data_IF_770404472893
#
_entry.id   IF_770404472893
#
_cell.length_a   1.000
_cell.length_b   1.000
_cell.length_c   1.000
_cell.angle_alpha   90.00
_cell.angle_beta   90.00
_cell.angle_gamma   90.00
#
_symmetry.space_group_name_H-M   'P 1'
#
loop_
_entity.id
_entity.type
_entity.pdbx_description
1 polymer ?
#
# COMPACT_ATOMS: atom_id res chain seq x y z
N UNK A 1 -47.06 -32.14 -9.42
CA UNK A 1 -45.74 -32.46 -10.25
C UNK A 1 -44.34 -30.84 -9.75
N UNK A 2 -44.10 -31.13 -8.85
CA UNK A 2 -42.62 -30.42 -8.15
C UNK A 2 -41.95 -30.16 -9.67
N UNK A 3 -41.08 -29.22 -9.88
CA UNK A 3 -40.70 -28.40 -8.87
C UNK A 3 -39.61 -27.11 -10.01
N UNK A 4 -39.13 -26.45 -9.19
CA UNK A 4 -37.98 -25.13 -9.88
C UNK A 4 -38.12 -23.98 -8.89
N UNK A 5 -36.94 -24.34 -7.65
CA UNK A 5 -36.51 -23.38 -7.21
C UNK A 5 -34.79 -22.67 -7.56
N UNK A 6 -35.12 -21.62 -8.20
CA UNK A 6 -33.83 -20.80 -8.85
C UNK A 6 -33.34 -20.05 -7.62
N UNK A 7 -32.78 -20.67 -6.73
CA UNK A 7 -32.06 -20.13 -5.74
C UNK A 7 -30.52 -20.52 -5.64
N UNK A 8 -29.78 -20.13 -7.13
CA UNK A 8 -28.37 -20.41 -7.16
C UNK A 8 -27.92 -18.75 -7.57
N UNK A 9 -28.43 -17.96 -6.61
CA UNK A 9 -27.53 -16.48 -5.82
C UNK A 9 -27.13 -16.87 -4.58
N UNK A 10 -25.99 -17.74 -4.73
CA UNK A 10 -25.14 -17.31 -3.79
C UNK A 10 -23.82 -17.24 -4.37
N UNK A 11 -23.55 -15.76 -4.20
CA UNK A 11 -22.99 -15.37 -4.42
C UNK A 11 -21.40 -15.91 -4.09
N UNK A 12 -20.29 -16.40 -4.68
CA UNK A 12 -18.94 -17.42 -4.61
C UNK A 12 -18.62 -17.37 -3.50
N UNK A 13 -18.59 -18.48 -3.06
CA UNK A 13 -18.05 -18.82 -1.39
C UNK A 13 -16.98 -18.76 -1.23
N UNK A 14 -16.32 -17.54 -0.33
CA UNK A 14 -14.96 -16.89 -0.30
C UNK A 14 -13.66 -18.56 0.21
N UNK A 15 -14.04 -19.36 -0.47
CA UNK A 15 -13.57 -20.99 -0.06
C UNK A 15 -13.34 -21.84 -0.56
N UNK A 16 -13.60 -21.65 -2.11
CA UNK A 16 -12.56 -22.78 -2.77
C UNK A 16 -11.17 -22.76 -3.78
N UNK A 17 -10.74 -21.17 -3.06
CA UNK A 17 -9.21 -21.08 -3.32
C UNK A 17 -8.27 -21.35 -2.39
N UNK A 18 -8.00 -22.95 -2.67
CA UNK A 18 -6.63 -23.48 -1.52
C UNK A 18 -5.65 -23.13 -1.58
N UNK A 19 -5.46 -21.65 -1.85
CA UNK A 19 -4.32 -20.54 -2.15
C UNK A 19 -4.18 -21.19 -0.60
N UNK A 20 -2.80 -21.22 -0.18
CA UNK A 20 -1.85 -20.96 1.53
C UNK A 20 -2.31 -19.53 1.56
N UNK A 21 -3.09 -19.60 3.50
CA UNK A 21 -3.11 -18.25 3.65
C UNK A 21 -2.03 -17.17 3.43
N UNK A 22 -1.29 -17.05 2.25
CA UNK A 22 -0.99 -15.60 1.98
C UNK A 22 -1.80 -14.39 2.60
N UNK A 23 -1.67 -13.95 3.83
CA UNK A 23 -2.44 -13.28 4.33
C UNK A 23 -2.11 -11.61 3.14
N UNK A 24 -3.85 -11.84 3.28
CA UNK A 24 -3.69 -10.98 2.25
C UNK A 24 -3.09 -9.30 2.55
N UNK A 25 -2.30 -9.04 2.33
CA UNK A 25 -1.18 -7.99 3.27
C UNK A 25 -1.01 -6.73 2.09
N UNK A 26 -2.32 -6.14 2.56
CA UNK A 26 -2.35 -5.03 1.56
C UNK A 26 -1.28 -3.94 1.89
N UNK A 27 -0.70 -3.49 0.97
CA UNK A 27 0.51 -2.60 1.28
C UNK A 27 -0.09 -0.90 1.91
N UNK A 28 0.48 -0.95 2.84
CA UNK A 28 0.75 0.36 4.18
C UNK A 28 0.80 1.26 3.64
N UNK A 29 0.09 2.52 3.44
CA UNK A 29 0.90 3.83 3.32
C UNK A 29 1.17 4.51 3.89
N UNK A 30 2.27 5.13 3.76
CA UNK A 30 3.38 5.43 4.68
C UNK A 30 3.41 7.19 4.67
N UNK A 31 3.44 7.48 3.13
CA UNK A 31 3.31 9.09 2.82
C UNK A 31 1.92 9.38 1.90
N UNK A 32 1.28 10.33 2.31
CA UNK A 32 0.11 10.79 1.10
C UNK A 32 0.23 12.02 1.36
N UNK A 33 0.07 12.48 0.10
CA UNK A 33 0.26 13.91 -0.21
C UNK A 33 1.64 14.72 0.19
N UNK A 34 2.29 14.21 0.61
CA UNK A 34 3.56 14.36 1.41
C UNK A 34 3.48 14.73 2.57
N UNK A 35 2.46 14.39 3.10
CA UNK A 35 2.00 14.21 4.81
C UNK A 35 2.61 12.51 5.37
N UNK A 36 3.27 12.56 6.41
CA UNK A 36 3.77 11.36 6.98
C UNK A 36 2.56 10.55 7.44
N UNK A 37 2.24 9.34 7.46
CA UNK A 37 1.32 8.54 7.77
C UNK A 37 1.76 7.66 9.66
N UNK A 38 1.98 8.82 10.27
CA UNK A 38 2.23 7.93 11.91
C UNK A 38 1.62 6.66 12.34
N UNK A 39 0.08 6.73 12.01
CA UNK A 39 -0.12 5.49 12.34
C UNK A 39 -0.15 4.51 11.56
N UNK A 40 -0.01 4.70 10.76
CA UNK A 40 0.90 3.56 8.96
C UNK A 40 2.39 2.56 9.98
N UNK A 41 2.70 3.93 10.13
CA UNK A 41 4.20 3.73 10.40
C UNK A 41 4.32 3.08 11.81
N UNK A 42 3.53 3.41 12.72
CA UNK A 42 3.64 2.64 13.87
C UNK A 42 2.74 1.22 14.08
N UNK A 43 1.79 1.18 13.16
CA UNK A 43 1.33 -0.52 13.30
C UNK A 43 2.53 -1.11 12.22
N UNK A 44 2.80 -0.79 11.30
CA UNK A 44 4.05 -1.45 10.36
C UNK A 44 5.85 -2.09 11.57
N UNK A 45 5.44 -1.05 12.55
CA UNK A 45 6.58 -1.04 13.37
C UNK A 45 7.61 -0.45 13.21
N UNK A 46 7.67 0.85 11.63
CA UNK A 46 8.73 1.62 11.04
C UNK A 46 8.67 2.65 11.54
N UNK A 47 9.96 3.07 11.89
CA UNK A 47 10.46 4.54 12.15
C UNK A 47 10.66 5.66 11.75
N UNK A 48 10.13 6.53 11.64
CA UNK A 48 10.12 7.70 10.85
C UNK A 48 11.79 8.21 10.15
N UNK A 49 12.84 7.92 10.92
CA UNK A 49 14.18 7.70 10.62
C UNK A 49 14.71 7.08 9.47
N UNK A 50 13.87 5.68 9.40
CA UNK A 50 13.77 4.72 8.05
C UNK A 50 13.22 5.15 6.92
N UNK A 51 12.36 5.82 7.19
CA UNK A 51 11.64 6.07 6.03
C UNK A 51 12.51 7.25 5.56
N UNK A 52 12.82 8.37 6.35
CA UNK A 52 13.66 9.16 5.76
C UNK A 52 15.17 8.74 4.96
N UNK A 53 15.46 7.70 5.74
CA UNK A 53 16.90 7.01 5.05
C UNK A 53 16.56 6.37 3.59
N UNK A 54 15.40 5.54 3.50
CA UNK A 54 14.47 5.53 2.65
C UNK A 54 14.69 6.18 1.55
N UNK A 55 13.99 7.83 1.73
CA UNK A 55 13.95 8.85 1.01
C UNK A 55 15.32 9.46 0.44
N UNK A 56 16.29 9.29 1.40
CA UNK A 56 17.66 10.15 1.06
C UNK A 56 18.26 8.82 -0.18
N UNK A 57 17.90 7.68 0.21
CA UNK A 57 18.41 6.95 -0.72
C UNK A 57 18.03 6.86 -1.78
N UNK A 58 16.96 7.37 -2.23
CA UNK A 58 16.10 7.62 -4.06
C UNK A 58 16.34 9.18 -4.03
N UNK A 59 17.36 10.29 -3.35
CA UNK A 59 17.48 11.13 -3.21
C UNK A 59 16.66 12.28 -2.94
N UNK A 60 15.44 11.84 -2.28
CA UNK A 60 14.54 12.71 -1.56
C UNK A 60 14.68 13.15 -0.42
N UNK A 61 14.77 14.42 -0.02
CA UNK A 61 15.25 15.15 1.87
C UNK A 61 14.03 15.06 2.36
N UNK A 62 12.85 14.98 2.03
CA UNK A 62 11.60 15.65 2.39
C UNK A 62 10.42 14.89 1.98
N UNK A 63 9.78 14.20 2.91
CA UNK A 63 8.22 14.08 2.38
C UNK A 63 7.39 14.35 2.16
N UNK A 64 7.45 15.97 1.92
CA UNK A 64 6.95 16.79 1.31
C UNK A 64 7.35 16.76 -0.39
N UNK A 65 8.02 16.13 -0.68
CA UNK A 65 8.40 15.84 -2.23
C UNK A 65 8.20 14.98 -2.84
N UNK A 66 7.21 13.60 -1.81
CA UNK A 66 6.73 12.84 -2.19
C UNK A 66 4.88 12.49 -2.19
N UNK A 67 4.08 12.30 -3.12
CA UNK A 67 3.28 12.48 -3.44
C UNK A 67 2.58 11.33 -2.96
N UNK A 68 3.36 10.18 -2.60
CA UNK A 68 2.69 8.70 -2.20
C UNK A 68 3.72 7.77 -2.04
N UNK A 69 3.77 7.28 -0.98
CA UNK A 69 4.77 6.26 -0.11
C UNK A 69 4.35 5.25 0.41
N UNK A 70 4.03 3.62 0.00
CA UNK A 70 3.85 2.21 0.32
C UNK A 70 4.92 1.55 0.77
N UNK A 71 4.69 0.75 1.50
CA UNK A 71 5.83 -0.19 2.09
C UNK A 71 4.36 -1.83 1.58
N UNK A 72 4.96 -3.15 0.92
CA UNK A 72 4.88 -4.10 0.73
C UNK A 72 4.70 -4.83 1.94
N UNK A 73 4.36 -6.18 2.47
CA UNK A 73 4.32 -6.59 3.66
C UNK A 73 5.81 -8.01 3.30
N UNK A 74 6.56 -7.10 2.16
CA UNK A 74 8.03 -7.92 1.95
C UNK A 74 8.91 -7.26 2.13
N UNK A 75 8.59 -5.74 2.89
CA UNK A 75 9.60 -4.55 3.42
C UNK A 75 9.99 -3.82 2.48
N UNK A 76 8.95 -3.97 1.27
CA UNK A 76 9.79 -3.46 -0.28
C UNK A 76 8.55 -1.98 -0.26
N UNK A 77 9.34 -0.72 -0.28
CA UNK A 77 9.08 0.77 -0.14
C UNK A 77 9.12 1.42 -1.68
N UNK A 78 7.54 1.39 -2.13
CA UNK A 78 7.59 2.59 -3.06
C UNK A 78 7.20 3.41 -3.08
N UNK A 79 8.25 4.66 -3.49
CA UNK A 79 8.22 5.91 -3.12
C UNK A 79 7.65 6.44 -4.95
N UNK A 80 6.74 7.41 -4.58
CA UNK A 80 6.18 8.15 -5.74
C UNK A 80 6.56 9.99 -5.63
N UNK A 81 7.76 10.48 -6.27
CA UNK A 81 7.74 11.59 -5.87
C UNK A 81 6.80 12.15 -6.80
N UNK A 82 6.45 13.81 -6.33
CA UNK A 82 5.77 14.95 -6.75
C UNK A 82 6.46 14.91 -8.02
N UNK A 83 6.15 14.84 -9.34
CA UNK A 83 6.54 15.22 -10.46
C UNK A 83 6.99 17.15 -10.39
N UNK A 84 8.13 17.16 -9.96
CA UNK A 84 8.27 18.49 -10.02
C UNK A 84 9.31 18.50 -11.46
N UNK A 85 8.05 18.93 -12.69
CA UNK A 85 8.81 19.14 -13.65
C UNK A 85 9.83 20.16 -14.05
N UNK A 86 10.82 19.51 -14.02
CA UNK A 86 12.22 20.29 -14.16
C UNK A 86 11.79 21.22 -14.90
N UNK A 87 11.24 22.31 -15.19
CA UNK A 87 11.33 23.69 -16.05
C UNK A 87 12.77 22.99 -17.17
N UNK A 88 12.69 23.22 -18.07
CA UNK A 88 13.60 23.29 -18.97
C UNK A 88 13.60 24.47 -19.88
N UNK A 89 14.36 25.22 -19.08
CA UNK A 89 14.87 26.60 -19.76
C UNK A 89 15.90 26.94 -19.52
#
# INVERSE_FOLDING_TARGET
>A
MSVIKKSAYQPATKSDLGVQQTSIQYPVELIMDGEIMHDNLLNQQITEGWLQEQLQAQGFQNAAQITYAVIDSKGQVFISPKMQTADNS
#
